data_IF_753295709987
#
_entry.id   IF_753295709987
#
_cell.length_a   1.000
_cell.length_b   1.000
_cell.length_c   1.000
_cell.angle_alpha   90.00
_cell.angle_beta   90.00
_cell.angle_gamma   90.00
#
_symmetry.space_group_name_H-M   'P 1'
#
loop_
_entity.id
_entity.type
_entity.pdbx_description
1 polymer ?
#
# COMPACT_ATOMS: atom_id res chain seq x y z
N UNK A 1 -6.10 27.08 36.81
CA UNK A 1 -6.66 25.69 35.61
C UNK A 1 -6.78 26.72 34.29
N UNK A 2 -6.01 26.09 33.36
CA UNK A 2 -6.14 26.57 32.25
C UNK A 2 -6.54 25.11 31.56
N UNK A 3 -7.42 25.90 30.52
CA UNK A 3 -8.10 25.82 29.38
C UNK A 3 -7.64 24.11 29.27
N UNK A 4 -8.59 23.52 28.26
CA UNK A 4 -8.29 22.31 27.38
C UNK A 4 -7.79 22.63 25.73
N UNK A 5 -6.68 22.83 25.59
CA UNK A 5 -6.27 22.67 24.06
C UNK A 5 -6.70 20.90 23.49
N UNK A 6 -7.43 21.37 22.56
CA UNK A 6 -8.09 19.69 21.95
C UNK A 6 -6.70 19.49 20.96
N UNK A 7 -6.01 18.72 21.13
CA UNK A 7 -5.62 18.08 20.42
C UNK A 7 -5.94 17.30 19.49
N UNK A 8 -5.50 17.91 17.90
CA UNK A 8 -6.58 17.16 16.79
C UNK A 8 -5.93 15.58 16.58
N UNK A 9 -6.40 15.17 16.20
CA UNK A 9 -5.59 13.62 15.91
C UNK A 9 -5.14 13.68 14.77
N UNK A 10 -3.63 13.23 14.59
CA UNK A 10 -3.12 12.89 13.07
C UNK A 10 -3.32 11.53 12.80
N UNK A 11 -4.21 10.82 12.73
CA UNK A 11 -3.91 9.82 12.62
C UNK A 11 -3.39 9.23 10.97
N UNK A 12 -2.82 7.84 10.85
CA UNK A 12 -2.23 7.04 10.23
C UNK A 12 -1.68 6.98 8.81
N UNK A 13 -0.55 5.43 8.42
CA UNK A 13 -0.67 5.13 7.20
C UNK A 13 0.05 5.25 6.35
N UNK A 14 1.27 4.56 6.21
CA UNK A 14 1.98 4.01 4.84
C UNK A 14 1.18 2.55 4.66
N UNK A 15 0.58 2.02 3.88
CA UNK A 15 1.12 1.91 2.13
C UNK A 15 0.28 2.50 1.20
N UNK A 16 -0.62 3.44 2.08
CA UNK A 16 -1.24 4.19 1.19
C UNK A 16 -1.51 5.99 1.41
N UNK A 17 -0.18 6.65 0.90
CA UNK A 17 -0.35 8.02 1.36
C UNK A 17 -0.83 8.55 -0.14
N UNK A 18 -2.29 8.32 -0.42
CA UNK A 18 -2.97 9.07 -0.97
C UNK A 18 -2.91 10.59 -0.22
N UNK A 19 -2.46 11.70 -1.21
CA UNK A 19 -1.50 12.55 -1.03
C UNK A 19 -3.31 14.14 -0.77
N UNK A 20 -3.10 15.17 0.25
CA UNK A 20 -4.48 15.83 0.08
C UNK A 20 -4.95 16.20 -1.00
N UNK A 21 -4.37 15.94 -2.14
CA UNK A 21 -4.82 16.45 -3.36
C UNK A 21 -6.01 15.93 -4.02
N UNK A 22 -6.79 15.03 -3.40
CA UNK A 22 -8.17 14.46 -4.30
C UNK A 22 -9.26 14.97 -3.54
N UNK A 23 -8.77 15.25 -2.62
CA UNK A 23 -10.38 15.86 -1.36
C UNK A 23 -9.98 17.64 -1.79
N UNK A 24 -9.44 18.25 -2.02
CA UNK A 24 -9.27 19.60 -2.03
C UNK A 24 -10.00 20.25 -3.05
N UNK A 25 -9.34 19.27 -4.62
CA UNK A 25 -10.26 19.53 -5.37
C UNK A 25 -11.58 19.69 -5.89
N UNK A 26 -12.24 18.77 -4.53
CA UNK A 26 -13.73 18.63 -4.32
C UNK A 26 -14.37 19.64 -3.38
N UNK A 27 -13.37 19.71 -2.57
CA UNK A 27 -14.04 21.00 -1.63
C UNK A 27 -13.61 22.54 -1.76
N UNK A 28 -12.54 22.77 -3.47
CA UNK A 28 -12.98 24.01 -3.38
C UNK A 28 -13.81 24.19 -4.89
N UNK A 29 -14.10 23.07 -5.92
CA UNK A 29 -14.85 23.44 -7.15
C UNK A 29 -16.34 23.54 -6.21
N UNK A 30 -16.86 23.51 -4.95
CA UNK A 30 -18.28 23.38 -4.88
C UNK A 30 -18.97 25.09 -4.51
N UNK A 31 -18.57 25.96 -4.83
CA UNK A 31 -18.63 27.07 -5.06
C UNK A 31 -19.17 28.07 -6.28
N UNK A 32 -20.10 27.34 -7.00
CA UNK A 32 -21.43 27.96 -7.30
C UNK A 32 -22.23 27.31 -8.23
N UNK A 33 -23.81 27.62 -7.94
CA UNK A 33 -24.30 26.88 -8.59
C UNK A 33 -24.85 26.02 -9.52
N UNK A 34 -25.53 24.97 -9.59
CA UNK A 34 -27.24 24.55 -9.43
C UNK A 34 -27.65 23.90 -10.24
N UNK A 35 -28.38 22.90 -9.84
CA UNK A 35 -29.34 21.86 -10.04
C UNK A 35 -30.22 22.05 -11.79
N UNK A 36 -30.70 21.36 -12.53
CA UNK A 36 -30.87 19.29 -12.03
C UNK A 36 -31.02 19.18 -13.69
N UNK A 37 -31.01 17.78 -13.56
CA UNK A 37 -31.84 16.44 -14.48
C UNK A 37 -30.92 15.33 -14.81
N UNK A 38 -31.93 14.30 -14.77
CA UNK A 38 -31.17 12.84 -14.59
C UNK A 38 -31.66 12.45 -16.42
N UNK A 39 -31.04 11.42 -16.17
CA UNK A 39 -31.82 9.84 -16.73
C UNK A 39 -31.18 9.25 -17.74
N UNK A 40 -31.82 7.71 -18.25
CA UNK A 40 -30.97 6.44 -17.90
C UNK A 40 -30.54 5.44 -19.24
N UNK A 41 -29.92 4.37 -18.98
CA UNK A 41 -29.49 3.32 -20.03
C UNK A 41 -29.50 2.07 -19.44
N UNK A 42 -30.20 1.29 -19.62
CA UNK A 42 -30.34 -0.57 -19.85
C UNK A 42 -29.93 -0.84 -20.94
N UNK A 43 -28.74 -2.26 -20.34
CA UNK A 43 -28.81 -3.77 -21.00
C UNK A 43 -27.51 -3.96 -21.74
N UNK A 44 -26.42 -4.86 -22.04
CA UNK A 44 -26.62 -6.05 -22.48
C UNK A 44 -25.58 -7.01 -21.75
N UNK A 45 -26.68 -8.22 -21.18
CA UNK A 45 -25.58 -9.16 -20.91
C UNK A 45 -24.93 -10.45 -22.04
N UNK A 46 -23.80 -9.98 -22.10
CA UNK A 46 -22.90 -10.97 -23.26
C UNK A 46 -22.17 -12.56 -22.27
N UNK A 47 -23.05 -13.49 -22.63
CA UNK A 47 -22.07 -14.85 -21.53
C UNK A 47 -20.90 -15.42 -22.74
N UNK A 48 -19.36 -14.31 -21.96
CA UNK A 48 -18.42 -14.86 -22.77
C UNK A 48 -18.22 -16.19 -22.00
N UNK A 49 -17.76 -17.43 -21.94
CA UNK A 49 -16.87 -18.36 -21.47
C UNK A 49 -15.46 -17.81 -21.69
N UNK A 50 -15.30 -17.15 -20.53
CA UNK A 50 -13.96 -17.04 -20.27
C UNK A 50 -13.53 -18.57 -19.55
N UNK A 51 -12.61 -18.98 -20.25
CA UNK A 51 -12.11 -20.51 -20.33
C UNK A 51 -11.07 -19.48 -19.29
N UNK A 52 -10.94 -19.80 -18.08
CA UNK A 52 -10.20 -19.33 -17.08
C UNK A 52 -8.50 -20.11 -17.62
N UNK A 53 -7.97 -19.29 -17.44
CA UNK A 53 -6.15 -19.55 -17.81
C UNK A 53 -6.46 -20.41 -16.57
N UNK A 54 -6.03 -22.28 -17.03
CA UNK A 54 -5.25 -23.13 -15.48
C UNK A 54 -4.26 -22.19 -14.93
N UNK A 55 -4.67 -21.85 -14.17
CA UNK A 55 -3.32 -21.43 -13.21
C UNK A 55 -2.37 -22.49 -12.62
N UNK A 56 -1.55 -22.31 -13.38
CA UNK A 56 -0.01 -23.34 -13.06
C UNK A 56 -0.15 -23.35 -11.78
N UNK A 57 -0.47 -24.39 -10.97
CA UNK A 57 -0.37 -24.86 -9.08
C UNK A 57 1.15 -23.83 -9.18
N UNK A 58 1.70 -23.36 -8.12
CA UNK A 58 2.99 -22.73 -8.03
C UNK A 58 3.84 -23.57 -7.83
N UNK A 59 5.54 -23.29 -8.34
CA UNK A 59 6.29 -24.35 -8.00
C UNK A 59 6.45 -24.52 -6.60
N UNK A 60 6.75 -26.19 -5.78
CA UNK A 60 7.33 -26.38 -4.69
C UNK A 60 8.40 -25.38 -4.13
N UNK A 61 9.19 -24.72 -4.70
CA UNK A 61 10.68 -24.28 -4.18
C UNK A 61 9.27 -22.25 -4.09
N UNK A 62 8.50 -21.95 -4.21
CA UNK A 62 7.71 -20.73 -4.55
C UNK A 62 7.06 -20.65 -3.44
N UNK A 63 6.13 -21.78 -2.79
CA UNK A 63 5.37 -22.18 -2.01
C UNK A 63 6.09 -21.86 -0.91
N UNK A 64 7.58 -22.81 -0.61
CA UNK A 64 8.56 -22.76 0.56
C UNK A 64 8.85 -21.36 0.52
N UNK A 65 9.26 -20.29 -0.19
CA UNK A 65 10.14 -19.07 -0.17
C UNK A 65 8.70 -18.22 0.54
N UNK A 66 7.59 -18.28 -0.25
CA UNK A 66 6.39 -17.71 0.50
C UNK A 66 6.06 -17.83 1.93
N UNK A 67 6.03 -18.81 2.26
CA UNK A 67 5.94 -19.28 3.61
C UNK A 67 6.66 -18.38 4.55
N UNK A 68 8.23 -19.36 4.20
CA UNK A 68 9.26 -19.00 4.61
C UNK A 68 9.58 -16.80 5.40
N UNK A 69 8.61 -16.38 4.11
CA UNK A 69 8.59 -14.68 4.07
C UNK A 69 7.43 -14.35 5.08
N UNK A 70 6.55 -15.09 5.33
CA UNK A 70 5.18 -14.84 5.93
C UNK A 70 4.01 -13.98 5.26
N UNK A 71 4.29 -14.19 3.77
CA UNK A 71 3.62 -13.34 2.62
C UNK A 71 1.79 -13.31 3.37
N UNK A 72 1.31 -14.44 4.19
CA UNK A 72 0.22 -14.28 4.44
C UNK A 72 -0.11 -13.47 5.31
N UNK A 73 0.38 -13.33 6.55
CA UNK A 73 0.84 -11.89 7.28
C UNK A 73 0.97 -10.82 7.33
N UNK A 74 1.79 -10.77 5.90
CA UNK A 74 1.66 -9.46 5.81
C UNK A 74 0.10 -8.76 5.01
N UNK A 75 -0.28 -9.56 3.81
CA UNK A 75 -1.35 -9.50 3.36
C UNK A 75 -2.66 -9.23 4.69
N UNK A 76 -2.66 -10.19 5.47
CA UNK A 76 -3.69 -9.63 6.43
C UNK A 76 -3.36 -8.40 6.93
N UNK A 77 -2.21 -7.72 7.31
CA UNK A 77 -2.22 -7.07 8.05
C UNK A 77 -2.85 -5.37 6.80
N UNK A 78 -2.72 -5.67 5.50
CA UNK A 78 -2.92 -5.08 4.60
C UNK A 78 -4.27 -5.30 4.58
N UNK A 79 -5.13 -5.94 4.78
CA UNK A 79 -6.65 -6.21 4.51
C UNK A 79 -7.57 -5.10 6.09
N UNK A 80 -6.56 -5.42 7.17
CA UNK A 80 -6.93 -4.35 8.42
C UNK A 80 -6.28 -3.05 8.19
N UNK A 81 -5.41 -2.53 7.62
CA UNK A 81 -5.22 -1.16 7.01
C UNK A 81 -5.96 -0.92 5.94
N UNK A 82 -6.59 -1.48 5.00
CA UNK A 82 -7.69 -0.96 3.90
C UNK A 82 -8.65 -0.89 3.99
N UNK A 83 -8.97 -2.05 5.37
CA UNK A 83 -10.66 -1.28 5.93
C UNK A 83 -10.63 -0.49 6.24
N UNK A 84 -9.66 0.18 7.56
CA UNK A 84 -9.48 1.44 7.97
C UNK A 84 -9.54 3.00 7.13
N UNK A 85 -8.83 2.40 6.35
CA UNK A 85 -8.31 3.64 5.03
C UNK A 85 -9.98 3.46 4.50
N UNK A 86 -10.58 2.61 3.57
CA UNK A 86 -12.24 2.62 3.18
C UNK A 86 -12.84 3.84 4.33
N UNK A 87 -12.80 3.71 5.14
CA UNK A 87 -13.72 4.41 6.61
C UNK A 87 -13.28 6.20 6.01
N UNK A 88 -11.99 6.26 5.49
CA UNK A 88 -11.93 7.46 5.62
C UNK A 88 -11.94 7.74 4.06
N UNK A 89 -11.93 7.10 3.36
CA UNK A 89 -12.53 7.45 1.97
C UNK A 89 -14.22 7.82 1.83
N UNK A 90 -14.99 7.01 2.78
CA UNK A 90 -16.36 7.34 3.22
C UNK A 90 -16.24 8.86 3.53
N UNK A 91 -15.79 8.60 5.04
CA UNK A 91 -15.61 10.13 5.47
C UNK A 91 -15.05 11.41 4.67
N UNK A 92 -14.13 11.40 3.66
CA UNK A 92 -13.61 12.64 3.25
C UNK A 92 -14.59 12.98 2.18
N UNK A 93 -15.33 11.57 1.48
CA UNK A 93 -15.87 12.19 0.11
C UNK A 93 -17.21 11.75 0.07
N UNK A 94 -17.95 11.08 0.71
CA UNK A 94 -19.23 10.83 0.61
C UNK A 94 -20.06 10.84 2.35
N UNK A 95 -19.68 11.24 2.64
CA UNK A 95 -19.93 11.46 4.54
C UNK A 95 -21.13 10.54 4.69
N UNK A 96 -20.91 9.25 5.48
CA UNK A 96 -22.68 9.34 6.55
C UNK A 96 -23.54 8.71 5.53
N UNK A 97 -23.22 8.49 3.97
CA UNK A 97 -23.80 7.71 2.54
C UNK A 97 -23.13 6.25 2.22
N UNK A 98 -22.61 5.68 2.43
CA UNK A 98 -21.48 4.57 2.41
C UNK A 98 -22.55 3.36 3.26
N UNK A 99 -22.05 3.92 4.22
CA UNK A 99 -22.74 2.50 5.75
C UNK A 99 -22.69 1.00 5.20
N UNK A 100 -23.47 0.26 5.08
CA UNK A 100 -22.87 -1.20 5.21
C UNK A 100 -22.89 -1.79 3.62
N UNK A 101 -23.49 -0.76 2.42
CA UNK A 101 -23.18 -1.15 1.07
C UNK A 101 -21.56 -0.78 0.89
N UNK A 102 -20.98 0.29 1.28
CA UNK A 102 -19.66 0.82 1.23
C UNK A 102 -19.18 -0.46 1.96
N UNK A 103 -19.24 -0.53 2.74
CA UNK A 103 -18.24 -1.61 3.94
C UNK A 103 -18.08 -2.78 3.36
N UNK A 104 -19.53 -3.47 2.64
CA UNK A 104 -19.21 -4.78 2.09
C UNK A 104 -18.66 -4.37 0.55
N UNK A 105 -18.45 -3.32 -0.10
CA UNK A 105 -17.34 -3.43 -1.04
C UNK A 105 -15.96 -3.16 -0.82
N UNK A 106 -15.80 -2.71 0.45
CA UNK A 106 -14.58 -2.75 0.67
C UNK A 106 -14.00 -3.68 1.42
N UNK A 107 -14.61 -4.36 2.09
CA UNK A 107 -14.26 -6.09 2.58
C UNK A 107 -14.35 -7.03 1.45
N UNK A 108 -14.87 -6.39 0.29
CA UNK A 108 -14.43 -7.31 -1.01
C UNK A 108 -13.74 -6.89 -1.83
N UNK A 109 -13.08 -5.82 -2.03
CA UNK A 109 -11.96 -5.17 -2.61
C UNK A 109 -10.67 -5.73 -2.01
N UNK A 110 -10.83 -6.01 -0.62
CA UNK A 110 -9.54 -6.25 0.38
C UNK A 110 -9.72 -7.92 0.72
N UNK A 111 -10.40 -8.77 -0.37
CA UNK A 111 -10.39 -10.51 -0.61
C UNK A 111 -9.05 -10.88 -0.22
N UNK A 112 -8.72 -11.29 0.87
CA UNK A 112 -7.14 -12.00 1.24
C UNK A 112 -6.82 -13.17 0.18
N UNK A 113 -7.58 -14.19 0.25
CA UNK A 113 -7.36 -15.18 -0.87
C UNK A 113 -7.35 -14.99 -2.12
N UNK A 114 -8.12 -13.91 -2.91
CA UNK A 114 -7.88 -12.63 -4.10
C UNK A 114 -6.30 -12.24 -4.17
N UNK A 115 -5.77 -11.32 -2.91
CA UNK A 115 -4.96 -10.71 -2.90
C UNK A 115 -3.29 -11.91 -2.65
N UNK A 116 -3.67 -12.72 -2.32
CA UNK A 116 -2.66 -14.09 -2.40
C UNK A 116 -2.41 -14.66 -3.38
N UNK A 117 -3.38 -15.04 -4.32
CA UNK A 117 -3.67 -15.45 -5.55
C UNK A 117 -2.91 -14.53 -6.43
N UNK A 118 -2.80 -13.19 -6.35
CA UNK A 118 -2.71 -12.32 -7.20
C UNK A 118 -1.31 -12.14 -7.06
N UNK A 119 -0.59 -12.10 -5.77
CA UNK A 119 0.83 -12.07 -5.64
C UNK A 119 1.76 -13.27 -5.56
N UNK A 120 1.09 -14.40 -5.49
CA UNK A 120 1.65 -15.17 -5.91
C UNK A 120 2.13 -15.89 -7.62
N UNK A 121 0.86 -15.37 -8.23
CA UNK A 121 0.69 -15.48 -9.63
C UNK A 121 2.20 -14.71 -10.19
N UNK A 122 2.06 -13.30 -9.83
CA UNK A 122 3.47 -12.38 -9.91
C UNK A 122 4.66 -13.24 -9.74
N UNK A 123 4.57 -13.63 -8.54
CA UNK A 123 6.11 -14.33 -7.82
C UNK A 123 6.49 -15.08 -8.56
N UNK A 124 5.40 -16.67 -8.80
CA UNK A 124 5.72 -17.48 -9.72
C UNK A 124 6.22 -17.02 -11.61
N UNK A 125 5.59 -15.82 -12.02
CA UNK A 125 5.86 -15.47 -13.28
C UNK A 125 7.58 -14.88 -13.20
N UNK A 126 8.24 -13.77 -12.31
CA UNK A 126 9.00 -13.09 -12.37
C UNK A 126 10.22 -13.87 -11.48
N UNK A 127 9.45 -15.31 -10.81
CA UNK A 127 10.88 -15.37 -10.39
C UNK A 127 11.28 -16.76 -10.82
N UNK A 128 10.41 -17.48 -12.06
CA UNK A 128 10.60 -18.34 -13.20
C UNK A 128 11.92 -19.11 -13.43
N UNK A 129 12.85 -18.00 -13.33
CA UNK A 129 14.07 -18.62 -13.66
C UNK A 129 15.18 -18.16 -12.75
N UNK A 130 14.48 -17.77 -11.56
CA UNK A 130 15.34 -17.73 -10.45
C UNK A 130 15.89 -19.27 -9.60
N UNK A 131 17.43 -18.48 -9.26
CA UNK A 131 17.70 -20.45 -8.32
C UNK A 131 17.06 -19.49 -6.79
N UNK A 132 15.68 -20.39 -6.50
CA UNK A 132 15.14 -19.72 -4.71
C UNK A 132 16.22 -20.69 -3.84
N UNK A 133 16.78 -21.76 -3.83
CA UNK A 133 17.51 -22.23 -3.14
C UNK A 133 18.56 -21.14 -1.92
N UNK A 134 19.06 -20.20 -2.56
CA UNK A 134 19.85 -19.43 -1.55
C UNK A 134 18.95 -18.82 -0.42
N UNK A 135 17.71 -18.00 -1.24
CA UNK A 135 16.96 -17.62 -0.23
C UNK A 135 16.32 -18.04 0.52
N UNK A 136 15.59 -19.22 0.37
CA UNK A 136 14.97 -20.58 1.13
C UNK A 136 15.89 -20.67 2.39
N UNK A 137 17.57 -20.93 2.32
CA UNK A 137 18.25 -21.09 3.17
C UNK A 137 18.22 -20.20 3.92
N UNK A 138 18.58 -18.75 3.44
CA UNK A 138 18.55 -17.80 4.27
C UNK A 138 17.27 -17.45 5.05
N UNK A 139 16.03 -17.43 4.12
CA UNK A 139 14.78 -16.78 5.45
C UNK A 139 14.15 -18.14 5.94
N UNK A 140 14.85 -19.29 5.87
CA UNK A 140 14.25 -20.56 6.64
C UNK A 140 15.27 -20.50 7.64
N UNK A 141 16.46 -19.74 8.06
CA UNK A 141 17.67 -20.07 9.25
C UNK A 141 16.90 -19.10 10.08
N UNK A 142 17.64 -19.41 11.12
CA UNK A 142 17.09 -18.92 12.69
C UNK A 142 17.00 -17.26 12.50
N UNK A 143 18.73 -16.89 11.71
CA UNK A 143 18.72 -15.32 11.00
C UNK A 143 17.21 -14.85 10.82
N UNK A 144 17.30 -15.51 9.69
CA UNK A 144 15.80 -15.34 8.85
C UNK A 144 14.28 -15.06 9.02
N UNK A 145 14.30 -15.92 9.90
CA UNK A 145 13.15 -16.56 11.29
C UNK A 145 12.72 -15.19 11.60
N UNK A 146 13.84 -14.74 12.16
CA UNK A 146 13.77 -13.75 13.68
C UNK A 146 13.82 -12.27 13.21
N UNK A 147 13.98 -12.00 11.49
CA UNK A 147 13.85 -10.79 10.98
C UNK A 147 12.59 -10.79 10.55
N UNK A 148 12.07 -11.69 9.93
CA UNK A 148 10.71 -12.04 8.84
C UNK A 148 9.78 -11.59 10.24
N UNK A 149 10.03 -12.55 11.66
CA UNK A 149 9.08 -12.09 13.01
C UNK A 149 9.32 -10.78 12.92
N UNK A 150 10.34 -9.99 13.00
CA UNK A 150 10.74 -8.77 13.70
C UNK A 150 9.65 -8.15 13.04
N UNK A 151 9.83 -7.58 11.00
CA UNK A 151 8.91 -7.04 10.40
C UNK A 151 7.69 -7.05 10.50
N UNK A 152 7.14 -8.20 10.36
CA UNK A 152 5.79 -8.61 10.84
C UNK A 152 5.13 -8.22 12.14
N UNK A 153 6.06 -8.51 13.09
CA UNK A 153 5.20 -7.53 14.62
C UNK A 153 5.57 -5.81 14.39
N UNK A 154 6.58 -5.51 13.68
CA UNK A 154 6.56 -4.20 13.78
C UNK A 154 5.61 -3.61 12.95
N UNK A 155 5.12 -3.57 12.27
CA UNK A 155 4.12 -3.54 11.01
C UNK A 155 2.71 -3.43 11.85
N UNK A 156 2.73 -4.73 12.39
CA UNK A 156 1.77 -5.05 12.96
C UNK A 156 1.28 -4.14 14.20
N UNK A 157 2.40 -3.41 15.24
CA UNK A 157 2.46 -3.12 16.25
C UNK A 157 2.53 -1.28 15.90
N UNK A 158 2.93 -0.84 14.57
CA UNK A 158 2.54 0.79 13.98
C UNK A 158 1.65 0.74 13.56
N UNK A 159 -0.03 -0.35 13.43
CA UNK A 159 -1.46 0.08 13.86
C UNK A 159 -1.74 1.27 14.76
N UNK A 160 -0.95 0.88 16.07
CA UNK A 160 -0.98 1.45 16.86
C UNK A 160 -0.80 3.22 16.59
N UNK A 161 -1.58 4.13 17.09
CA UNK A 161 -1.09 5.72 16.61
C UNK A 161 0.41 6.02 17.18
N UNK A 162 0.37 5.46 18.99
CA UNK A 162 1.11 5.43 19.81
C UNK A 162 2.38 4.89 19.94
N UNK A 163 2.30 3.60 19.15
CA UNK A 163 3.18 2.77 18.68
C UNK A 163 3.75 3.94 17.18
N UNK A 164 3.26 3.99 16.25
CA UNK A 164 3.53 5.25 15.48
C UNK A 164 4.66 6.09 15.91
N UNK A 165 3.84 6.45 16.68
CA UNK A 165 4.73 8.07 17.30
C UNK A 165 5.98 7.89 17.92
N UNK A 166 5.82 6.75 19.11
CA UNK A 166 7.07 6.36 19.68
C UNK A 166 8.30 5.99 18.52
N UNK A 167 8.10 5.30 17.28
CA UNK A 167 8.57 4.78 16.49
C UNK A 167 9.48 6.23 15.64
N UNK A 168 8.93 7.34 15.21
CA UNK A 168 9.04 8.22 14.43
C UNK A 168 9.98 9.50 15.81
N UNK A 169 9.54 9.33 17.20
CA UNK A 169 10.51 9.97 18.54
C UNK A 169 11.64 8.97 18.54
N UNK A 170 11.98 8.35 17.97
CA UNK A 170 13.09 6.81 18.18
C UNK A 170 14.14 7.56 16.96
N UNK A 171 13.41 7.56 16.00
CA UNK A 171 14.43 7.93 14.39
C UNK A 171 14.74 9.83 14.56
N UNK A 172 13.80 10.04 15.40
CA UNK A 172 14.30 11.38 15.67
C UNK A 172 15.57 11.98 17.10
N UNK A 173 15.71 11.26 17.79
CA UNK A 173 16.56 10.48 18.74
C UNK A 173 18.22 10.10 18.06
N UNK A 174 17.71 9.61 17.57
CA UNK A 174 19.20 8.52 16.27
C UNK A 174 19.52 9.80 15.52
N UNK A 175 18.74 10.21 14.97
CA UNK A 175 19.33 11.93 13.80
C UNK A 175 20.26 12.95 14.66
N UNK A 176 19.53 12.61 16.19
CA UNK A 176 20.05 14.34 16.83
C UNK A 176 21.16 13.48 17.57
N UNK A 177 21.54 12.26 18.00
CA UNK A 177 22.25 11.44 18.38
C UNK A 177 23.54 11.23 17.76
N UNK A 178 23.11 11.07 16.15
CA UNK A 178 23.96 10.28 15.45
C UNK A 178 24.92 9.49 15.39
N UNK A 179 23.25 8.57 15.21
CA UNK A 179 23.64 7.54 15.87
C UNK A 179 24.12 6.59 14.76
N UNK A 180 25.09 5.26 14.83
CA UNK A 180 25.59 4.78 13.57
C UNK A 180 25.21 3.29 13.35
N UNK A 181 23.86 3.31 13.62
CA UNK A 181 22.52 2.27 13.34
C UNK A 181 22.44 3.07 12.16
N UNK A 182 22.06 4.11 11.91
CA UNK A 182 21.25 4.91 10.52
C UNK A 182 22.07 4.85 9.56
N UNK A 183 23.43 4.85 9.54
CA UNK A 183 23.93 4.67 8.17
C UNK A 183 23.55 2.74 7.75
N UNK A 184 23.71 1.97 8.60
CA UNK A 184 23.38 0.87 8.16
C UNK A 184 22.08 0.60 7.47
N UNK A 185 21.19 1.38 8.30
CA UNK A 185 19.93 1.43 7.75
C UNK A 185 19.20 1.92 6.23
N UNK A 186 20.40 3.08 5.88
CA UNK A 186 20.49 3.96 5.09
C UNK A 186 21.11 3.39 3.54
N UNK A 187 22.12 2.18 4.62
CA UNK A 187 22.23 0.96 2.91
C UNK A 187 21.72 -0.02 2.87
N UNK A 188 20.54 -0.30 4.03
CA UNK A 188 19.65 -1.49 3.41
C UNK A 188 18.52 -1.21 2.74
N UNK A 189 18.12 0.28 2.87
CA UNK A 189 17.30 0.98 2.14
C UNK A 189 18.06 1.17 0.62
N UNK A 190 19.29 1.62 0.10
CA UNK A 190 19.72 1.43 -0.64
C UNK A 190 19.71 0.22 -1.67
N UNK A 191 20.23 -0.71 -1.02
CA UNK A 191 20.60 -1.85 -1.40
C UNK A 191 18.92 -2.46 -1.94
N UNK A 192 18.05 -2.31 -1.57
CA UNK A 192 16.62 -2.61 -1.19
C UNK A 192 16.03 -1.65 -2.24
N UNK A 193 16.63 -0.27 -2.70
CA UNK A 193 15.72 1.04 -3.34
C UNK A 193 14.20 0.73 -2.58
N UNK A 194 14.24 0.86 -1.92
CA UNK A 194 12.70 0.77 -1.06
C UNK A 194 11.84 2.26 -0.68
N UNK A 195 12.68 3.27 -0.78
CA UNK A 195 11.80 4.56 -1.06
C UNK A 195 11.79 5.09 -2.81
N UNK A 196 12.20 4.52 -3.34
CA UNK A 196 12.23 4.81 -4.81
C UNK A 196 10.82 3.60 -5.41
N UNK A 197 10.91 3.03 -4.64
CA UNK A 197 9.63 1.92 -5.11
C UNK A 197 8.43 1.93 -4.45
N UNK A 198 8.45 2.52 -2.88
CA UNK A 198 7.16 2.98 -2.39
C UNK A 198 6.70 3.75 -3.40
N UNK A 199 7.75 5.09 -3.60
CA UNK A 199 6.94 5.87 -4.06
C UNK A 199 6.48 5.84 -5.72
N UNK A 200 7.08 5.35 -6.47
CA UNK A 200 6.44 4.55 -7.83
C UNK A 200 5.00 3.64 -7.71
N UNK A 201 5.37 2.67 -6.50
CA UNK A 201 3.85 2.41 -6.10
C UNK A 201 2.77 2.99 -5.67
N UNK A 202 2.62 3.88 -4.95
CA UNK A 202 2.12 4.77 -4.37
C UNK A 202 1.36 5.78 -5.65
N UNK A 203 2.49 6.42 -6.53
CA UNK A 203 2.23 7.11 -7.30
C UNK A 203 0.80 6.40 -8.42
N UNK A 204 1.66 5.10 -8.62
CA UNK A 204 0.22 4.13 -9.63
C UNK A 204 -0.50 3.60 -9.13
N UNK A 205 -0.49 3.69 -7.82
CA UNK A 205 -1.80 3.48 -6.80
C UNK A 205 -3.02 4.50 -7.30
N UNK A 206 -2.01 6.07 -6.45
CA UNK A 206 -3.59 6.97 -6.42
C UNK A 206 -3.56 7.41 -8.41
N UNK A 207 -3.18 6.93 -9.02
CA UNK A 207 -3.45 7.33 -10.72
C UNK A 207 -4.72 6.07 -10.78
N UNK A 208 -4.35 4.99 -10.45
CA UNK A 208 -5.18 4.04 -10.47
C UNK A 208 -7.06 3.87 -9.97
N UNK A 209 -6.51 4.65 -8.47
CA UNK A 209 -8.17 5.66 -8.05
C UNK A 209 -8.34 6.08 -8.87
N UNK A 210 -7.69 7.39 -9.09
CA UNK A 210 -8.29 8.46 -10.13
C UNK A 210 -9.00 8.16 -11.22
N UNK A 211 -8.30 7.39 -11.83
CA UNK A 211 -8.99 6.06 -12.94
C UNK A 211 -9.89 6.10 -12.22
N UNK A 212 -10.41 4.88 -11.95
CA UNK A 212 -11.48 4.56 -11.05
C UNK A 212 -12.55 5.33 -10.80
N UNK A 213 -12.37 6.76 -10.18
CA UNK A 213 -13.40 7.65 -9.80
C UNK A 213 -13.37 8.14 -11.35
N UNK A 214 -13.02 8.19 -12.46
CA UNK A 214 -13.18 8.70 -13.70
C UNK A 214 -14.07 7.64 -14.30
N UNK A 215 -13.95 6.78 -14.09
CA UNK A 215 -14.65 5.44 -15.02
C UNK A 215 -15.57 5.19 -14.39
N UNK A 216 -16.07 5.70 -13.19
CA UNK A 216 -17.14 5.35 -12.29
C UNK A 216 -18.00 6.50 -12.35
N UNK A 217 -17.66 7.92 -12.98
CA UNK A 217 -18.40 9.06 -13.11
C UNK A 217 -18.35 9.83 -12.10
N UNK A 218 -17.51 9.66 -11.38
CA UNK A 218 -17.46 10.76 -9.90
C UNK A 218 -17.34 12.18 -10.30
N UNK A 219 -16.92 12.85 -11.41
CA UNK A 219 -16.84 14.16 -11.59
C UNK A 219 -17.78 14.23 -12.84
N UNK A 220 -18.43 15.39 -12.88
CA UNK A 220 -19.56 16.24 -13.79
C UNK A 220 -19.01 16.59 -15.11
N UNK A 221 -17.47 16.70 -15.20
CA UNK A 221 -16.86 17.00 -16.43
C UNK A 221 -15.76 15.93 -17.03
N UNK A 222 -15.50 16.17 -17.94
CA UNK A 222 -14.37 15.21 -18.51
C UNK A 222 -12.84 15.61 -18.09
N UNK A 223 -12.46 14.51 -16.73
CA UNK A 223 -10.74 14.69 -16.49
C UNK A 223 -9.70 13.79 -17.67
N UNK A 224 -9.15 14.61 -18.24
CA UNK A 224 -8.19 14.18 -19.38
C UNK A 224 -6.76 13.16 -18.33
N UNK A 225 -6.67 12.20 -19.23
CA UNK A 225 -5.27 11.54 -18.74
C UNK A 225 -4.59 11.97 -17.75
N UNK A 226 -3.87 13.36 -18.87
CA UNK A 226 -2.62 14.27 -18.61
C UNK A 226 -3.18 15.05 -16.87
N UNK A 227 -4.33 15.45 -17.20
CA UNK A 227 -4.53 16.35 -16.29
C UNK A 227 -4.39 15.26 -14.86
N UNK A 228 -5.20 14.28 -14.71
CA UNK A 228 -4.46 12.88 -13.65
C UNK A 228 -3.01 12.65 -13.36
N UNK A 229 -2.30 12.26 -14.67
CA UNK A 229 -0.72 12.65 -14.32
C UNK A 229 -0.07 13.73 -13.44
N UNK A 230 -0.23 14.73 -14.27
CA UNK A 230 0.16 15.98 -13.76
C UNK A 230 -0.38 16.21 -12.22
N UNK A 231 -1.60 15.80 -11.68
CA UNK A 231 -1.89 16.02 -10.24
C UNK A 231 -1.33 14.84 -9.47
N UNK A 232 -1.09 13.69 -9.95
CA UNK A 232 -0.65 12.46 -9.05
C UNK A 232 0.94 12.81 -9.21
N UNK A 233 1.39 13.29 -10.53
CA UNK A 233 2.90 13.81 -10.33
C UNK A 233 3.70 14.67 -9.27
N UNK A 234 2.22 15.66 -9.01
CA UNK A 234 2.54 17.23 -8.26
C UNK A 234 2.64 16.34 -6.77
N UNK A 235 2.36 15.80 -6.11
CA UNK A 235 2.69 14.57 -5.32
C UNK A 235 4.00 13.93 -4.73
N UNK A 236 4.34 14.43 -5.74
CA UNK A 236 5.52 13.02 -5.27
C UNK A 236 6.77 13.51 -4.52
N UNK A 237 7.32 14.44 -4.66
CA UNK A 237 7.75 14.82 -3.45
C UNK A 237 7.55 14.87 -2.16
N UNK A 238 6.62 15.36 -1.81
CA UNK A 238 5.86 15.34 -0.38
C UNK A 238 5.67 13.26 0.18
N UNK A 239 5.12 12.50 -0.84
CA UNK A 239 4.80 11.32 -0.91
C UNK A 239 6.94 10.58 -0.77
N UNK A 240 7.55 11.56 -1.83
CA UNK A 240 8.91 10.84 -1.03
C UNK A 240 9.39 11.06 0.51
N UNK A 241 8.99 12.66 0.74
CA UNK A 241 9.86 12.97 2.35
C UNK A 241 8.72 12.10 3.28
N UNK A 242 7.45 11.78 3.08
CA UNK A 242 7.12 10.95 4.01
C UNK A 242 7.08 9.49 3.95
N UNK A 243 7.29 8.93 2.55
CA UNK A 243 7.65 7.83 2.49
C UNK A 243 9.24 7.26 3.18
N UNK A 244 9.85 8.16 3.17
CA UNK A 244 11.23 8.07 3.52
C UNK A 244 11.12 8.49 5.38
N UNK A 245 10.55 9.40 5.81
CA UNK A 245 10.66 9.14 7.10
C UNK A 245 9.72 7.87 8.22
N UNK A 246 8.70 7.71 7.20
CA UNK A 246 7.64 6.52 8.22
C UNK A 246 9.02 5.38 7.61
N UNK A 247 9.29 5.18 6.39
CA UNK A 247 10.34 3.66 6.18
C UNK A 247 11.73 3.99 7.38
N UNK A 248 11.93 4.94 7.87
CA UNK A 248 13.29 5.14 8.41
C UNK A 248 12.44 4.92 9.92
N UNK A 249 11.68 5.10 10.29
CA UNK A 249 10.71 4.96 11.79
C UNK A 249 10.48 3.00 11.42
N UNK A 250 10.00 2.99 10.78
CA UNK A 250 9.69 1.34 11.00
C UNK A 250 10.62 0.79 11.54
N UNK A 251 12.08 0.90 10.17
CA UNK A 251 13.24 -0.11 10.01
C UNK A 251 14.17 0.21 11.55
N UNK A 252 14.12 0.96 12.13
CA UNK A 252 14.41 1.59 13.01
C UNK A 252 13.79 0.84 14.60
N UNK A 253 12.30 0.78 14.03
CA UNK A 253 11.89 -0.07 15.06
C UNK A 253 11.71 -1.60 15.35
N UNK A 254 11.58 -2.01 13.80
CA UNK A 254 11.54 -3.14 13.50
C UNK A 254 13.16 -4.22 13.90
N UNK A 255 14.19 -3.17 13.32
CA UNK A 255 15.53 -3.49 13.71
C UNK A 255 15.99 -3.03 15.07
N UNK A 256 15.35 -2.53 15.98
CA UNK A 256 15.52 -2.47 17.03
C UNK A 256 16.39 -3.76 18.11
N UNK A 257 15.87 -4.66 17.75
CA UNK A 257 16.53 -5.86 18.45
C UNK A 257 17.53 -7.05 17.54
N UNK A 258 17.72 -6.54 16.88
CA UNK A 258 18.84 -6.88 15.83
C UNK A 258 20.10 -6.35 16.14
N UNK A 259 21.22 -7.52 16.09
CA UNK A 259 22.85 -6.58 16.23
C UNK A 259 23.08 -6.11 14.83
N UNK A 260 24.44 -6.35 14.63
CA UNK A 260 24.83 -5.28 13.39
C UNK A 260 24.91 -6.57 12.75
N UNK A 261 25.43 -7.58 12.86
CA UNK A 261 25.84 -8.89 12.19
C UNK A 261 24.45 -9.53 11.10
N UNK A 262 23.65 -9.60 12.03
CA UNK A 262 22.70 -10.16 11.53
C UNK A 262 21.74 -9.29 10.44
N UNK A 263 22.03 -8.12 10.70
CA UNK A 263 21.56 -6.53 9.56
C UNK A 263 22.21 -6.77 8.34
N UNK A 264 23.57 -6.92 8.59
CA UNK A 264 24.73 -6.89 7.38
C UNK A 264 24.57 -8.28 6.75
N UNK A 265 24.11 -9.04 7.57
CA UNK A 265 24.23 -10.71 6.74
C UNK A 265 22.38 -10.53 5.65
N UNK A 266 21.50 -9.28 6.28
CA UNK A 266 20.70 -9.32 5.75
C UNK A 266 20.93 -8.96 4.09
N UNK A 267 21.84 -7.55 4.53
CA UNK A 267 21.99 -6.54 3.68
C UNK A 267 22.84 -7.64 2.27
N UNK A 268 23.52 -8.22 2.77
CA UNK A 268 24.23 -9.03 1.91
C UNK A 268 23.88 -10.35 0.65
N UNK A 269 22.77 -10.95 1.90
CA UNK A 269 21.54 -11.12 1.47
C UNK A 269 20.88 -10.85 0.22
N UNK A 270 20.11 -9.46 0.92
CA UNK A 270 19.65 -8.66 -0.48
C UNK A 270 20.00 -8.16 -1.37
N UNK A 271 21.76 -7.93 -1.56
CA UNK A 271 22.40 -7.52 -2.73
C UNK A 271 23.02 -8.89 -3.29
N UNK A 272 22.51 -9.93 -2.97
CA UNK A 272 22.77 -11.06 -4.05
C UNK A 272 21.98 -10.85 -5.70
N UNK A 273 22.24 -11.89 -6.91
CA UNK A 273 21.54 -11.78 -7.47
C UNK A 273 20.18 -12.05 -7.66
N UNK A 274 20.25 -12.91 -6.76
CA UNK A 274 18.70 -13.58 -6.27
C UNK A 274 18.15 -12.47 -5.09
N UNK A 275 18.66 -11.99 -4.26
CA UNK A 275 17.89 -11.35 -3.65
C UNK A 275 17.47 -10.09 -4.19
N UNK A 276 17.74 -9.15 -5.19
CA UNK A 276 17.45 -8.28 -6.03
C UNK A 276 16.27 -8.88 -6.72
N UNK A 277 16.52 -10.37 -7.59
CA UNK A 277 15.57 -10.80 -7.96
C UNK A 277 14.01 -10.73 -7.40
N UNK A 278 14.18 -11.23 -6.01
CA UNK A 278 13.59 -11.69 -5.29
C UNK A 278 12.83 -9.91 -4.75
N UNK A 279 13.59 -8.76 -4.61
CA UNK A 279 12.63 -7.60 -4.58
C UNK A 279 12.23 -7.15 -4.87
N UNK A 280 12.28 -7.37 -6.70
CA UNK A 280 11.66 -6.87 -7.78
C UNK A 280 10.60 -7.73 -7.34
N UNK A 281 10.58 -8.71 -8.22
CA UNK A 281 9.32 -9.47 -7.75
C UNK A 281 7.98 -9.31 -6.30
N UNK A 282 8.58 -8.74 -5.85
CA UNK A 282 7.94 -8.45 -4.28
C UNK A 282 6.85 -6.99 -4.67
N UNK A 283 7.93 -6.26 -5.17
CA UNK A 283 7.63 -4.72 -5.49
C UNK A 283 6.85 -5.60 -7.04
N UNK A 284 6.60 -5.74 -7.64
CA UNK A 284 5.66 -6.02 -9.11
C UNK A 284 4.63 -6.35 -8.41
N UNK A 285 4.58 -7.44 -7.72
CA UNK A 285 3.46 -7.85 -7.33
C UNK A 285 2.36 -7.06 -6.08
N UNK A 286 3.11 -6.35 -5.26
CA UNK A 286 2.47 -5.55 -4.49
C UNK A 286 2.14 -3.91 -5.51
N UNK A 287 2.65 -3.78 -6.29
CA UNK A 287 2.11 -2.69 -7.35
C UNK A 287 1.06 -3.49 -8.09
N UNK A 288 0.77 -4.38 -8.49
CA UNK A 288 -0.29 -4.74 -9.31
C UNK A 288 -1.53 -5.15 -8.22
N UNK A 289 -1.28 -5.97 -6.79
CA UNK A 289 -2.15 -5.68 -5.56
C UNK A 289 -2.84 -4.48 -5.57
N UNK A 290 -1.47 -3.45 -5.33
CA UNK A 290 -2.27 -1.92 -4.87
C UNK A 290 -3.13 -1.11 -5.98
N UNK A 291 -2.23 -1.05 -7.47
CA UNK A 291 -3.38 -1.00 -8.82
C UNK A 291 -4.77 -1.31 -8.53
N UNK A 292 -4.54 -2.43 -8.73
CA UNK A 292 -6.10 -3.32 -8.84
C UNK A 292 -7.05 -2.22 -7.67
N UNK A 293 -6.90 -2.78 -6.44
CA UNK A 293 -7.54 -2.43 -5.40
C UNK A 293 -7.75 -1.14 -5.29
N UNK A 294 -7.04 0.24 -5.83
CA UNK A 294 -7.55 1.26 -5.70
C UNK A 294 -8.45 1.82 -6.81
N UNK A 295 -7.75 1.04 -7.96
CA UNK A 295 -9.18 1.01 -8.98
C UNK A 295 -10.27 0.83 -8.42
N UNK A 296 -10.42 -0.47 -8.28
CA UNK A 296 -11.72 -1.09 -7.58
C UNK A 296 -12.50 -0.09 -6.17
N UNK A 297 -11.47 0.35 -5.30
CA UNK A 297 -12.16 1.61 -4.35
C UNK A 297 -12.42 2.67 -5.40
N UNK A 298 -11.70 3.46 -6.35
CA UNK A 298 -12.28 4.14 -7.14
C UNK A 298 -13.19 4.03 -7.58
N UNK A 299 -13.41 3.01 -8.15
CA UNK A 299 -14.89 2.84 -8.71
C UNK A 299 -15.94 2.52 -7.85
N UNK A 300 -16.06 2.21 -6.94
CA UNK A 300 -16.86 2.03 -5.92
C UNK A 300 -17.31 3.13 -5.36
N UNK A 301 -16.12 4.26 -4.72
CA UNK A 301 -16.25 5.61 -3.93
C UNK A 301 -17.83 6.71 -5.17
N UNK A 302 -17.03 6.04 -6.57
CA UNK A 302 -17.26 7.37 -7.12
C UNK A 302 -19.08 6.74 -8.00
N UNK A 303 -19.31 5.45 -7.09
CA UNK A 303 -20.88 5.44 -6.92
C UNK A 303 -21.90 6.28 -6.02
N UNK A 304 -20.85 5.99 -4.96
CA UNK A 304 -21.80 6.97 -3.75
C UNK A 304 -21.56 8.80 -4.29
N UNK A 305 -20.88 9.09 -4.96
CA UNK A 305 -20.56 10.65 -5.26
C UNK A 305 -21.26 10.34 -6.44
N UNK A 306 -21.44 10.16 -7.27
CA UNK A 306 -22.44 10.26 -8.59
C UNK A 306 -23.80 10.30 -7.59
N UNK A 307 -24.25 9.56 -6.99
CA UNK A 307 -25.30 9.67 -6.21
C UNK A 307 -25.66 10.63 -5.51
N UNK A 308 -24.71 12.06 -5.37
CA UNK A 308 -25.23 13.28 -4.49
C UNK A 308 -25.81 13.83 -5.14
N UNK A 309 -26.53 13.50 -6.25
CA UNK A 309 -27.26 14.52 -7.24
C UNK A 309 -29.09 14.12 -7.65
N UNK A 310 -29.83 13.43 -6.53
CA UNK A 310 -30.86 12.93 -6.53
C UNK A 310 -31.86 13.23 -5.35
#
# INVERSE_FOLDING_TARGET
MPSGGRCKPLFAHTAFYLGKGGAEAYVQANKSLGHPMFKPFILFFAAAVFASPLSAEPSPKLVELVDALRLSDSLEIMVQEGTAYGDEIEAEMFAERGGARWQAMVASVYDLERMEDLMVGVLEDELDSADLDPLIEFFSSERGVKIVELEIAARRAMLDDGVDEAGRDRLARMRSEGDPRLDVLKEFEAVNELISWNVAGGLNANFAFFQGLVDGGAFPFEVTEEQMLADVWSQEEDLRAETADWLFSYLAFAYQPLNDADLRAYIDASATKEGRALNVAMFEGFDIVFRTISRELGLGAAQFIAGQDI
#
